data_IF_497288993931
#
_entry.id   IF_497288993931
#
_cell.length_a   1.000
_cell.length_b   1.000
_cell.length_c   1.000
_cell.angle_alpha   90.00
_cell.angle_beta   90.00
_cell.angle_gamma   90.00
#
_symmetry.space_group_name_H-M   'P 1'
#
loop_
_entity.id
_entity.type
_entity.pdbx_description
1 polymer ?
#
# COMPACT_ATOMS: atom_id res chain seq x y z
N UNK A 1 -9.25 9.52 -26.39
CA UNK A 1 -9.61 8.61 -25.57
C UNK A 1 -9.84 8.72 -24.03
N UNK A 2 -11.20 8.95 -24.02
CA UNK A 2 -11.92 8.78 -22.54
C UNK A 2 -12.21 7.67 -22.10
N UNK A 3 -11.37 7.42 -20.48
CA UNK A 3 -11.21 6.26 -19.78
C UNK A 3 -12.78 6.37 -19.41
N UNK A 4 -13.36 5.08 -19.76
CA UNK A 4 -14.96 4.92 -19.24
C UNK A 4 -14.56 4.48 -17.81
N UNK A 5 -15.15 5.25 -17.00
CA UNK A 5 -15.49 5.19 -15.70
C UNK A 5 -16.35 3.49 -15.57
N UNK A 6 -15.45 2.50 -14.94
CA UNK A 6 -16.25 1.63 -14.51
C UNK A 6 -17.29 1.73 -13.60
N UNK A 7 -18.29 1.60 -13.97
CA UNK A 7 -19.57 1.46 -13.17
C UNK A 7 -20.00 1.16 -11.99
N UNK A 8 -19.72 1.21 -11.14
CA UNK A 8 -19.49 1.07 -9.40
C UNK A 8 -20.68 -0.11 -9.21
N UNK A 9 -20.22 -1.10 -9.15
CA UNK A 9 -20.87 -2.40 -8.59
C UNK A 9 -22.05 -2.80 -8.26
N UNK A 10 -22.41 -1.77 -7.25
CA UNK A 10 -23.46 -1.54 -6.14
C UNK A 10 -24.75 -0.67 -6.67
N UNK A 11 -24.81 -0.29 -7.45
CA UNK A 11 -25.93 0.82 -7.69
C UNK A 11 -27.67 0.21 -6.98
N UNK A 12 -27.57 -1.10 -6.94
CA UNK A 12 -28.84 -1.78 -6.34
C UNK A 12 -28.99 -1.90 -4.54
N UNK A 13 -27.82 -1.96 -3.97
CA UNK A 13 -27.29 -2.23 -3.08
C UNK A 13 -28.24 -1.50 -1.95
N UNK A 14 -28.98 -1.72 -1.21
CA UNK A 14 -30.10 -1.09 -0.43
C UNK A 14 -29.77 -1.77 0.63
N UNK A 15 -28.80 -0.95 2.07
CA UNK A 15 -28.86 -1.85 3.21
C UNK A 15 -29.98 -1.87 4.03
N UNK A 16 -30.39 -2.80 4.78
CA UNK A 16 -31.39 -3.10 5.66
C UNK A 16 -31.70 -2.12 6.96
N UNK A 17 -32.65 -1.39 6.69
CA UNK A 17 -33.13 -0.18 7.62
C UNK A 17 -32.51 -0.48 9.37
N UNK A 18 -32.75 -1.90 9.57
CA UNK A 18 -32.84 -2.45 10.76
C UNK A 18 -31.16 -2.37 11.37
N UNK A 19 -30.48 -3.27 10.42
CA UNK A 19 -28.96 -3.26 10.59
C UNK A 19 -28.63 -1.84 10.42
N UNK A 20 -29.13 -1.27 9.69
CA UNK A 20 -28.03 0.44 9.37
C UNK A 20 -28.47 1.24 10.97
N UNK A 21 -29.48 0.84 11.34
CA UNK A 21 -29.74 1.83 12.69
C UNK A 21 -29.34 1.26 14.00
N UNK A 22 -28.78 -0.25 13.31
CA UNK A 22 -27.56 -0.54 14.99
C UNK A 22 -26.78 -0.53 14.63
N UNK A 23 -26.11 -0.40 13.50
CA UNK A 23 -24.73 0.05 12.92
C UNK A 23 -24.64 1.38 13.41
N UNK A 24 -25.55 2.66 12.93
CA UNK A 24 -25.90 3.96 13.35
C UNK A 24 -25.42 4.43 15.04
N UNK A 25 -25.62 3.05 16.48
CA UNK A 25 -26.49 3.59 16.93
C UNK A 25 -24.33 2.84 18.03
N UNK A 26 -23.86 2.06 16.85
CA UNK A 26 -22.41 1.25 17.37
C UNK A 26 -21.25 2.12 16.75
N UNK A 27 -21.89 2.76 15.81
CA UNK A 27 -20.21 3.72 14.62
C UNK A 27 -20.77 4.99 14.43
N UNK A 28 -20.64 6.66 15.38
CA UNK A 28 -21.02 7.16 14.93
C UNK A 28 -20.32 7.84 13.50
N UNK A 29 -20.95 8.23 12.56
CA UNK A 29 -20.41 8.87 11.63
C UNK A 29 -20.85 7.96 9.86
N UNK A 30 -22.05 7.16 10.04
CA UNK A 30 -22.77 6.61 9.28
C UNK A 30 -24.02 6.98 8.52
N UNK A 31 -24.26 7.24 7.67
CA UNK A 31 -24.96 7.59 6.69
C UNK A 31 -26.01 6.54 6.47
N UNK A 32 -27.78 7.00 5.77
CA UNK A 32 -28.43 5.64 6.21
C UNK A 32 -28.18 4.77 4.91
N UNK A 33 -27.06 4.78 3.84
CA UNK A 33 -26.85 4.21 3.02
C UNK A 33 -25.15 3.28 3.15
N UNK A 34 -24.86 3.65 4.59
CA UNK A 34 -23.61 2.98 5.12
C UNK A 34 -22.50 4.05 4.59
N UNK A 35 -22.81 5.01 3.68
CA UNK A 35 -21.48 6.16 3.83
C UNK A 35 -20.69 6.66 4.71
N UNK A 36 -19.98 6.80 4.48
CA UNK A 36 -19.25 7.51 5.88
C UNK A 36 -18.74 9.14 5.91
N UNK A 37 -19.47 9.67 6.80
CA UNK A 37 -19.67 10.76 7.17
C UNK A 37 -18.08 11.61 7.23
N UNK A 38 -17.48 12.74 6.32
CA UNK A 38 -16.38 13.09 6.46
C UNK A 38 -16.21 13.62 7.92
N UNK A 39 -15.02 13.40 8.79
CA UNK A 39 -14.67 14.43 10.11
C UNK A 39 -15.15 13.40 11.10
N UNK A 40 -15.82 12.66 10.97
CA UNK A 40 -15.99 11.93 12.01
C UNK A 40 -15.77 10.37 12.16
N UNK A 41 -15.25 9.37 13.23
CA UNK A 41 -14.00 9.08 13.46
C UNK A 41 -13.95 7.85 12.56
N UNK A 42 -14.96 7.41 11.80
CA UNK A 42 -15.21 6.46 10.96
C UNK A 42 -14.99 6.73 9.69
N UNK A 43 -15.40 8.32 8.86
CA UNK A 43 -14.52 8.75 7.85
C UNK A 43 -13.23 8.94 7.96
N UNK A 44 -12.60 10.00 9.33
CA UNK A 44 -11.58 10.03 9.39
C UNK A 44 -10.39 8.84 9.11
N UNK A 45 -10.77 7.38 9.56
CA UNK A 45 -10.31 6.48 9.56
C UNK A 45 -10.15 5.98 7.88
N UNK A 46 -11.15 5.78 7.82
CA UNK A 46 -11.19 4.98 5.84
C UNK A 46 -10.09 6.52 5.16
N UNK A 47 -10.52 8.02 5.59
CA UNK A 47 -9.33 8.45 4.58
C UNK A 47 -8.00 8.77 5.58
N UNK A 48 -7.92 8.06 6.46
CA UNK A 48 -6.37 7.91 6.77
C UNK A 48 -5.81 6.28 5.69
N UNK A 49 -6.77 5.32 5.89
CA UNK A 49 -5.49 4.43 5.57
C UNK A 49 -6.04 4.28 3.91
N UNK A 50 -7.06 5.64 3.41
CA UNK A 50 -6.73 5.87 2.08
C UNK A 50 -5.31 6.18 1.52
N UNK A 51 -5.18 7.27 2.28
CA UNK A 51 -4.06 8.22 2.19
C UNK A 51 -2.57 7.48 2.33
N UNK A 52 -2.64 6.65 3.38
CA UNK A 52 -1.56 5.26 3.39
C UNK A 52 -1.37 5.00 2.34
N UNK A 53 -2.49 4.57 1.58
CA UNK A 53 -2.40 3.51 0.55
C UNK A 53 -1.85 4.10 -0.88
N UNK A 54 -2.29 5.94 -0.72
CA UNK A 54 -1.44 6.61 -1.91
C UNK A 54 0.01 7.10 -1.63
N UNK A 55 0.38 7.04 -0.71
CA UNK A 55 1.90 7.45 -0.22
C UNK A 55 2.85 6.10 -0.25
N UNK A 56 2.04 5.08 0.33
CA UNK A 56 2.96 3.93 -0.57
C UNK A 56 2.87 3.58 -1.80
N UNK A 57 1.50 3.86 -2.49
CA UNK A 57 2.01 3.78 -3.70
C UNK A 57 3.13 5.00 -4.82
N UNK A 58 3.01 6.07 -3.89
CA UNK A 58 4.27 6.73 -4.47
C UNK A 58 5.38 6.80 -4.21
N UNK A 59 5.74 5.77 -3.10
CA UNK A 59 7.09 5.82 -2.63
C UNK A 59 7.45 4.23 -3.53
N UNK A 60 6.89 3.18 -3.39
CA UNK A 60 7.13 2.30 -4.05
C UNK A 60 7.46 2.82 -5.89
N UNK A 61 6.53 3.56 -6.43
CA UNK A 61 6.92 4.37 -7.86
C UNK A 61 8.06 4.90 -8.02
N UNK A 62 8.26 5.79 -6.80
CA UNK A 62 9.27 6.82 -7.07
C UNK A 62 10.58 5.92 -7.16
N UNK A 63 10.50 4.65 -5.92
CA UNK A 63 11.75 3.62 -6.63
C UNK A 63 12.03 2.80 -7.51
N UNK A 64 10.99 2.28 -8.02
CA UNK A 64 10.59 1.65 -9.05
C UNK A 64 11.23 2.29 -10.46
N UNK A 65 11.11 3.84 -10.18
CA UNK A 65 11.16 4.78 -11.83
C UNK A 65 12.57 5.11 -11.64
N UNK A 66 13.26 5.13 -10.11
CA UNK A 66 14.84 5.67 -10.29
C UNK A 66 15.61 4.37 -10.55
N UNK A 67 15.07 3.52 -9.97
CA UNK A 67 16.28 1.98 -9.85
C UNK A 67 16.19 1.65 -11.37
N UNK A 68 14.90 1.74 -12.30
CA UNK A 68 15.21 1.20 -13.27
C UNK A 68 16.55 1.38 -14.48
N UNK A 69 16.50 2.90 -14.55
CA UNK A 69 17.93 3.78 -15.07
C UNK A 69 19.18 2.79 -14.27
N UNK A 70 19.10 2.47 -13.44
CA UNK A 70 20.18 2.19 -12.67
C UNK A 70 21.15 1.07 -12.52
N UNK A 71 20.01 0.24 -13.11
CA UNK A 71 20.01 -1.57 -13.06
C UNK A 71 21.05 -1.80 -14.34
N UNK A 72 21.84 -2.69 -13.69
CA UNK A 72 23.28 -3.11 -14.86
C UNK A 72 22.93 -4.24 -15.26
N UNK A 73 23.03 -4.19 -16.80
CA UNK A 73 21.98 -5.24 -17.70
C UNK A 73 23.02 -6.26 -18.34
N UNK A 74 24.51 -5.57 -18.80
CA UNK A 74 25.23 -6.76 -19.54
C UNK A 74 26.59 -6.70 -18.45
N UNK A 75 26.71 -8.12 -18.93
CA UNK A 75 27.98 -8.83 -18.23
C UNK A 75 29.17 -8.90 -19.10
N UNK A 76 30.88 -8.85 -19.05
CA UNK A 76 30.85 -9.14 -18.02
C UNK A 76 30.77 -7.41 -16.83
N UNK A 77 30.92 -7.02 -15.94
CA UNK A 77 30.25 -5.67 -15.17
C UNK A 77 31.86 -5.22 -15.88
N UNK A 78 31.95 -3.96 -15.06
CA UNK A 78 32.88 -2.57 -15.15
C UNK A 78 33.36 -3.24 -14.01
N UNK A 79 35.42 -3.54 -13.88
CA UNK A 79 35.69 -4.07 -12.75
C UNK A 79 35.96 -3.25 -12.01
N UNK A 80 35.86 -1.42 -12.05
CA UNK A 80 36.15 -0.34 -11.76
C UNK A 80 34.90 -0.30 -10.50
N UNK A 81 33.86 -0.62 -11.16
CA UNK A 81 32.71 -0.02 -10.54
C UNK A 81 31.33 -1.15 -10.95
N UNK A 82 32.06 -2.33 -10.20
CA UNK A 82 31.27 -3.88 -10.31
C UNK A 82 29.72 -3.77 -10.20
N UNK A 83 29.23 -4.07 -10.35
CA UNK A 83 27.63 -4.53 -9.77
C UNK A 83 27.67 -5.68 -9.10
N UNK A 84 27.23 -5.25 -7.67
CA UNK A 84 27.01 -6.81 -7.05
C UNK A 84 25.59 -6.54 -6.30
N UNK A 85 25.42 -7.84 -5.54
CA UNK A 85 24.20 -7.86 -5.40
C UNK A 85 22.48 -8.24 -5.91
N UNK A 86 22.59 -9.00 -5.98
CA UNK A 86 20.82 -9.35 -6.32
C UNK A 86 19.55 -8.25 -5.47
N UNK A 87 19.04 -7.42 -6.19
CA UNK A 87 18.02 -6.93 -5.27
C UNK A 87 16.54 -6.83 -6.04
N UNK A 88 15.69 -7.85 -6.03
CA UNK A 88 14.32 -7.84 -6.92
C UNK A 88 15.33 -8.43 -8.09
N UNK A 89 15.72 -9.89 -8.42
CA UNK A 89 16.68 -10.09 -9.06
C UNK A 89 17.09 -8.96 -10.22
N UNK A 90 17.85 -8.20 -9.53
CA UNK A 90 18.73 -6.76 -10.68
C UNK A 90 19.68 -6.59 -9.77
N UNK A 91 20.65 -6.08 -10.94
CA UNK A 91 22.00 -5.84 -10.27
C UNK A 91 22.16 -4.35 -10.02
N UNK A 92 22.85 -3.33 -9.49
CA UNK A 92 23.39 -2.38 -9.07
C UNK A 92 24.80 -2.17 -8.21
N UNK A 93 25.08 -1.02 -8.73
CA UNK A 93 26.34 -0.54 -8.19
C UNK A 93 26.43 -0.35 -6.55
N UNK A 94 27.63 0.24 -6.31
CA UNK A 94 28.02 0.64 -4.90
C UNK A 94 26.84 2.09 -4.81
N UNK A 95 27.10 2.64 -5.71
CA UNK A 95 26.87 4.29 -5.84
C UNK A 95 25.07 4.14 -6.06
N UNK A 96 24.57 3.69 -6.49
CA UNK A 96 23.25 2.88 -7.40
C UNK A 96 22.64 2.36 -5.75
N UNK A 97 23.32 1.13 -5.32
CA UNK A 97 22.50 1.05 -4.03
C UNK A 97 22.69 2.31 -2.83
N UNK A 98 23.07 3.13 -2.41
CA UNK A 98 23.26 4.68 -1.82
C UNK A 98 22.45 5.01 -2.04
N UNK A 99 22.13 5.45 -3.73
CA UNK A 99 21.04 6.55 -4.02
C UNK A 99 19.76 5.22 -3.46
N UNK A 100 19.63 4.24 -3.62
CA UNK A 100 18.23 3.48 -3.77
C UNK A 100 17.88 3.37 -2.46
N UNK A 101 19.41 2.95 -1.81
CA UNK A 101 18.84 2.80 -0.12
C UNK A 101 17.72 3.57 0.34
N UNK A 102 17.78 4.85 0.81
CA UNK A 102 16.89 5.58 1.41
C UNK A 102 15.30 5.85 1.02
N UNK A 103 15.38 5.15 -0.90
CA UNK A 103 13.92 5.40 -1.55
C UNK A 103 13.11 4.05 -0.64
N UNK A 104 14.19 2.80 -0.66
CA UNK A 104 13.39 1.31 -0.55
C UNK A 104 13.33 1.62 1.09
N UNK A 105 13.67 2.40 1.92
CA UNK A 105 13.40 2.46 3.42
C UNK A 105 12.16 3.62 3.44
N UNK A 106 12.14 4.37 2.60
CA UNK A 106 10.30 5.01 2.40
C UNK A 106 9.49 4.24 2.24
N UNK A 107 9.79 3.25 1.30
CA UNK A 107 8.30 2.29 0.41
C UNK A 107 8.45 1.16 1.45
N UNK A 108 9.58 0.60 2.56
CA UNK A 108 9.27 -0.04 3.43
C UNK A 108 8.28 0.15 4.65
N UNK A 109 8.46 1.40 5.10
CA UNK A 109 8.12 2.48 5.90
C UNK A 109 6.43 2.21 5.68
N UNK A 110 6.38 2.96 4.08
CA UNK A 110 4.55 3.46 4.41
C UNK A 110 3.87 2.12 3.86
N UNK A 111 4.47 1.36 3.13
CA UNK A 111 4.24 -0.09 2.53
C UNK A 111 3.45 -0.74 4.13
N UNK A 112 4.24 -0.90 5.25
CA UNK A 112 4.20 -1.48 6.58
C UNK A 112 2.72 -0.37 6.93
N UNK A 113 3.30 0.83 7.39
CA UNK A 113 2.26 1.90 7.96
C UNK A 113 0.52 1.98 6.86
N UNK A 114 0.72 1.65 6.38
CA UNK A 114 -0.93 1.67 4.98
C UNK A 114 -1.21 0.34 5.31
N UNK A 115 -0.22 -0.79 5.12
CA UNK A 115 -1.21 -2.44 5.56
C UNK A 115 -1.45 -2.21 6.95
N UNK A 116 -0.92 -2.12 7.88
CA UNK A 116 -1.17 -1.75 9.39
C UNK A 116 -2.77 -0.53 9.93
N UNK A 117 -2.81 0.53 8.81
CA UNK A 117 -4.07 1.29 8.84
C UNK A 117 -5.18 0.67 8.28
N UNK A 118 -4.41 -0.43 7.11
CA UNK A 118 -6.11 -1.31 6.80
C UNK A 118 -6.65 -1.74 7.57
N UNK A 119 -5.49 -2.55 8.08
CA UNK A 119 -5.85 -3.85 9.02
C UNK A 119 -6.44 -3.49 10.20
N UNK A 120 -6.41 -2.39 10.67
CA UNK A 120 -6.97 -1.89 12.14
C UNK A 120 -8.51 -0.87 11.15
N UNK A 121 -8.79 -0.91 10.15
CA UNK A 121 -9.94 -0.59 10.00
C UNK A 121 -10.63 -1.44 9.26
N UNK A 122 -10.13 -2.25 9.25
CA UNK A 122 -11.30 -3.79 8.66
C UNK A 122 -11.69 -4.52 9.88
N UNK A 123 -10.49 -4.52 10.70
CA UNK A 123 -10.97 -5.54 12.11
C UNK A 123 -11.86 -4.47 12.76
N UNK A 124 -11.90 -3.05 12.94
CA UNK A 124 -13.04 -2.26 13.89
C UNK A 124 -14.17 -2.07 12.55
N UNK A 125 -14.37 -2.52 11.92
CA UNK A 125 -15.67 -2.07 10.87
C UNK A 125 -16.08 -3.18 9.99
N UNK A 126 -15.66 -4.13 10.77
CA UNK A 126 -15.73 -5.57 10.02
C UNK A 126 -17.55 -5.55 9.69
N UNK A 127 -17.96 -5.19 10.64
CA UNK A 127 -19.61 -5.50 10.34
C UNK A 127 -20.26 -4.47 9.25
N UNK A 128 -20.00 -3.12 9.42
CA UNK A 128 -20.18 -2.41 8.36
C UNK A 128 -19.33 -2.94 7.10
N UNK A 129 -18.52 -3.51 7.17
CA UNK A 129 -18.08 -3.91 5.64
C UNK A 129 -18.95 -4.92 5.45
N UNK A 130 -19.59 -5.94 6.43
CA UNK A 130 -20.12 -6.79 5.67
C UNK A 130 -21.35 -6.49 5.66
N UNK A 131 -22.40 -5.46 6.06
CA UNK A 131 -22.82 -5.18 5.85
C UNK A 131 -23.54 -4.79 4.23
N UNK A 132 -22.02 -3.89 4.27
CA UNK A 132 -21.60 -3.18 2.98
C UNK A 132 -21.59 -4.01 1.61
N UNK A 133 -22.01 -5.78 2.46
CA UNK A 133 -21.05 -6.59 1.62
C UNK A 133 -19.56 -6.83 0.39
N UNK A 134 -18.78 -5.77 1.41
CA UNK A 134 -17.25 -5.55 0.94
C UNK A 134 -16.43 -5.84 1.62
N UNK A 135 -16.78 -6.90 2.71
CA UNK A 135 -15.85 -7.57 3.36
C UNK A 135 -14.26 -8.49 2.79
N UNK A 136 -15.19 -9.35 1.81
CA UNK A 136 -13.95 -9.94 1.19
C UNK A 136 -12.83 -9.21 0.49
N UNK A 137 -13.45 -8.47 -0.63
CA UNK A 137 -12.77 -7.25 -1.24
C UNK A 137 -11.72 -6.99 -0.31
N UNK A 138 -11.66 -6.47 1.05
CA UNK A 138 -10.98 -5.46 1.80
C UNK A 138 -10.29 -6.74 2.68
N UNK A 139 -10.81 -7.80 2.85
CA UNK A 139 -9.73 -9.04 3.47
C UNK A 139 -8.74 -9.14 2.39
N UNK A 140 -8.86 -9.43 1.07
CA UNK A 140 -7.83 -9.51 0.03
C UNK A 140 -7.19 -8.50 -0.12
N UNK A 141 -7.50 -6.82 0.30
CA UNK A 141 -6.73 -5.80 -0.17
C UNK A 141 -5.57 -5.79 1.04
N UNK A 142 -5.93 -6.50 2.01
CA UNK A 142 -5.34 -6.34 3.21
C UNK A 142 -3.93 -7.38 3.37
N UNK A 143 -4.35 -8.35 3.00
CA UNK A 143 -3.37 -9.21 2.66
C UNK A 143 -2.61 -8.98 1.66
N UNK A 144 -3.17 -8.02 0.23
CA UNK A 144 -1.99 -7.52 -0.66
C UNK A 144 -1.15 -6.56 -0.30
N UNK A 145 -1.85 -5.46 1.09
CA UNK A 145 -0.58 -4.71 1.88
C UNK A 145 0.73 -5.45 2.02
N UNK A 146 -0.34 -6.24 3.14
CA UNK A 146 0.95 -6.86 4.07
C UNK A 146 1.93 -7.48 3.46
N UNK A 147 1.59 -8.21 2.25
CA UNK A 147 2.37 -9.19 1.16
C UNK A 147 3.63 -8.07 0.50
N UNK A 148 2.72 -6.94 0.33
CA UNK A 148 3.39 -5.62 -0.38
C UNK A 148 4.46 -5.20 0.78
N UNK A 149 3.97 -4.59 2.05
CA UNK A 149 4.73 -4.17 3.37
C UNK A 149 6.27 -5.36 3.19
N UNK A 150 6.18 -6.74 3.43
CA UNK A 150 6.96 -7.94 3.49
C UNK A 150 8.15 -8.15 2.41
N UNK A 151 7.62 -7.58 1.52
CA UNK A 151 8.28 -7.11 -0.07
C UNK A 151 9.33 -6.48 0.32
N UNK A 152 8.75 -5.47 0.78
CA UNK A 152 9.71 -3.81 0.80
C UNK A 152 11.02 -4.01 2.06
N UNK A 153 10.57 -4.94 2.81
CA UNK A 153 11.94 -4.81 4.51
C UNK A 153 13.28 -5.57 3.61
N UNK A 154 13.03 -6.54 3.35
CA UNK A 154 14.70 -7.24 2.39
C UNK A 154 14.83 -6.53 1.58
N UNK A 155 14.14 -5.24 0.62
CA UNK A 155 14.44 -4.73 -0.57
C UNK A 155 15.08 -3.42 0.27
N UNK A 156 14.99 -2.97 0.97
CA UNK A 156 15.67 -1.96 1.89
C UNK A 156 16.55 -2.34 2.34
N UNK A 157 16.92 -3.74 3.09
CA UNK A 157 18.15 -4.36 4.27
C UNK A 157 19.18 -4.62 2.81
N UNK A 158 18.74 -5.25 1.68
CA UNK A 158 19.86 -5.37 0.47
C UNK A 158 20.72 -4.42 -0.02
N UNK A 159 19.88 -3.20 -0.40
CA UNK A 159 20.23 -1.86 -0.65
C UNK A 159 21.10 -1.34 0.34
N UNK A 160 20.92 -1.41 1.85
CA UNK A 160 21.89 -0.72 3.00
C UNK A 160 22.77 -2.07 3.45
N UNK A 161 22.76 -3.27 3.24
CA UNK A 161 24.12 -3.94 3.15
C UNK A 161 25.00 -3.36 1.84
N UNK A 162 24.50 -3.40 0.54
CA UNK A 162 25.27 -3.30 -0.49
C UNK A 162 26.09 -1.74 -0.88
N UNK A 163 24.77 -0.77 -0.07
CA UNK A 163 25.38 0.91 0.00
C UNK A 163 26.93 0.75 1.12
N UNK A 164 27.02 -0.32 2.27
CA UNK A 164 27.83 0.03 3.22
C UNK A 164 29.34 -0.94 2.55
N UNK A 165 29.43 -1.94 1.91
CA UNK A 165 29.84 -2.61 1.43
C UNK A 165 31.60 -2.82 1.12
N UNK A 166 32.55 -2.84 2.00
CA UNK A 166 33.83 -2.41 1.53
C UNK A 166 34.33 -1.98 0.40
#
# INVERSE_FOLDING_TARGET
MFKSRKANPNKDFKPDPIQVAELQKKYTGLEDDLSYLQGHTIGNKYEAYKKAGGQAATSTTTYKATAKPLEKKTTPYDPIDPAFGPVMNKFYTRNSHQILEPLAGAAATDTAFHADRRESFNNRYQDVLIAKSQWEGHVTQAANARASAQKWVPVHGLHHMYSNAP
#
